data_IF_304566510615
#
_entry.id   IF_304566510615
#
_cell.length_a   1.000
_cell.length_b   1.000
_cell.length_c   1.000
_cell.angle_alpha   90.00
_cell.angle_beta   90.00
_cell.angle_gamma   90.00
#
_symmetry.space_group_name_H-M   'P 1'
#
loop_
_entity.id
_entity.type
_entity.pdbx_description
1 polymer ?
#
# COMPACT_ATOMS: atom_id res chain seq x y z
N UNK A 1 -7.67 -4.14 -6.05
CA UNK A 1 -7.08 -3.66 -5.09
C UNK A 1 -6.15 -4.94 -4.62
N UNK A 2 -4.84 -4.85 -4.52
CA UNK A 2 -4.39 -6.06 -3.34
C UNK A 2 -4.35 -6.00 -2.50
N UNK A 3 -4.45 -6.98 -1.84
CA UNK A 3 -4.31 -6.66 0.32
C UNK A 3 -2.65 -6.85 0.02
N UNK A 4 -2.54 -5.37 0.36
CA UNK A 4 -1.14 -5.30 0.92
C UNK A 4 -0.56 -4.76 2.26
N UNK A 5 -0.06 -4.59 3.00
CA UNK A 5 0.55 -4.82 3.97
C UNK A 5 0.11 -3.23 5.21
N UNK A 6 1.13 -2.25 3.92
CA UNK A 6 0.48 -0.95 4.32
C UNK A 6 -1.03 -0.48 4.04
N UNK A 7 -1.89 -1.28 3.23
CA UNK A 7 -3.70 -1.09 3.12
C UNK A 7 -3.76 -1.99 4.54
N UNK A 8 -3.69 -2.99 4.82
CA UNK A 8 -4.01 -4.03 5.90
C UNK A 8 -3.45 -1.97 6.90
N UNK A 9 -2.32 -1.92 7.68
CA UNK A 9 -2.33 -1.37 8.78
C UNK A 9 -3.00 -0.33 8.31
N UNK A 10 -3.07 1.03 7.32
CA UNK A 10 -3.98 1.65 7.26
C UNK A 10 -5.40 1.15 7.67
N UNK A 11 -6.17 -0.14 7.20
CA UNK A 11 -7.30 0.26 7.48
C UNK A 11 -7.97 0.10 9.30
N UNK A 12 -6.57 -0.74 9.78
CA UNK A 12 -6.82 -1.00 11.38
C UNK A 12 -6.53 0.69 11.99
N UNK A 13 -5.79 0.92 11.19
CA UNK A 13 -5.51 2.79 11.90
C UNK A 13 -6.84 3.81 11.84
N UNK A 14 -7.43 3.30 10.59
CA UNK A 14 -8.80 4.05 10.47
C UNK A 14 -9.48 3.27 11.51
N UNK A 15 -9.77 2.19 11.81
CA UNK A 15 -10.70 1.20 12.92
C UNK A 15 -10.38 2.27 14.07
N UNK A 16 -9.08 2.82 14.61
CA UNK A 16 -8.47 2.85 15.75
C UNK A 16 -9.39 4.20 15.94
N UNK A 17 -8.82 5.19 14.74
CA UNK A 17 -8.96 6.48 14.86
C UNK A 17 -10.76 6.38 15.05
N UNK A 18 -11.63 5.67 14.65
CA UNK A 18 -13.04 5.84 14.66
C UNK A 18 -14.08 5.52 16.07
N UNK A 19 -12.71 4.17 16.77
CA UNK A 19 -12.92 3.87 18.08
C UNK A 19 -13.22 4.54 19.00
N UNK A 20 -11.52 5.61 19.06
CA UNK A 20 -11.40 6.70 19.83
C UNK A 20 -12.39 7.82 19.58
N UNK A 21 -12.73 8.16 18.33
CA UNK A 21 -13.38 9.51 18.42
C UNK A 21 -14.91 9.19 18.27
N UNK A 22 -15.16 7.90 19.08
CA UNK A 22 -16.56 7.71 19.41
C UNK A 22 -16.32 7.76 20.68
N UNK A 23 -15.82 7.02 21.74
CA UNK A 23 -15.27 7.64 22.89
C UNK A 23 -15.05 9.03 23.42
N UNK A 24 -14.25 9.74 22.51
CA UNK A 24 -13.84 10.58 22.69
C UNK A 24 -15.40 11.80 22.98
N UNK A 25 -16.51 11.64 22.08
CA UNK A 25 -17.46 12.26 22.26
C UNK A 25 -18.14 12.01 23.39
N UNK A 26 -18.30 10.98 23.24
CA UNK A 26 -18.86 10.00 24.63
C UNK A 26 -18.75 10.69 26.05
N UNK A 27 -17.36 10.97 26.03
CA UNK A 27 -16.75 11.71 26.84
C UNK A 27 -16.83 13.18 26.93
N UNK A 28 -16.75 13.31 25.86
CA UNK A 28 -17.54 15.18 25.41
C UNK A 28 -18.81 15.75 26.02
N UNK A 29 -19.57 14.49 25.76
CA UNK A 29 -21.21 14.16 26.20
C UNK A 29 -21.08 14.19 27.90
N UNK A 30 -20.29 13.63 28.28
CA UNK A 30 -20.54 13.61 29.88
C UNK A 30 -19.78 14.51 30.55
N UNK A 31 -18.60 15.14 30.02
CA UNK A 31 -18.18 16.36 30.06
C UNK A 31 -19.06 17.87 30.55
N UNK A 32 -20.27 17.69 29.99
CA UNK A 32 -21.56 18.65 30.38
C UNK A 32 -21.77 18.49 31.89
N UNK A 33 -21.95 17.29 32.25
CA UNK A 33 -21.96 17.06 33.73
C UNK A 33 -20.49 17.12 35.02
N UNK A 34 -19.40 16.43 34.16
CA UNK A 34 -18.60 16.05 34.82
C UNK A 34 -17.19 16.98 34.11
N UNK A 35 -16.88 17.98 34.20
CA UNK A 35 -15.91 18.91 33.82
C UNK A 35 -14.32 17.98 34.12
N UNK A 36 -14.16 17.09 34.62
CA UNK A 36 -12.79 16.12 34.61
C UNK A 36 -12.49 15.44 33.31
N UNK A 37 -13.69 15.03 32.58
CA UNK A 37 -13.87 13.74 31.44
C UNK A 37 -13.42 14.43 30.15
N UNK A 38 -13.16 16.12 30.32
CA UNK A 38 -12.93 17.05 28.94
C UNK A 38 -11.99 16.92 28.75
N UNK A 39 -10.61 16.31 29.96
CA UNK A 39 -9.24 16.48 29.35
C UNK A 39 -9.22 15.08 28.89
N UNK A 40 -9.59 13.65 29.20
CA UNK A 40 -9.63 12.62 28.86
C UNK A 40 -10.16 12.68 26.79
N UNK A 41 -11.44 13.05 27.23
CA UNK A 41 -12.18 13.30 25.91
C UNK A 41 -11.24 14.17 24.59
N UNK A 42 -10.09 15.29 25.31
CA UNK A 42 -9.07 15.85 23.97
C UNK A 42 -8.13 15.17 23.86
N UNK A 43 -7.75 14.29 25.12
CA UNK A 43 -6.54 13.04 24.52
C UNK A 43 -6.67 12.09 23.85
N UNK A 44 -7.97 11.76 23.49
CA UNK A 44 -8.48 10.49 22.92
C UNK A 44 -8.97 10.95 21.36
N UNK A 45 -9.30 12.32 21.36
CA UNK A 45 -9.07 12.84 20.33
C UNK A 45 -7.81 13.46 19.60
N UNK A 46 -6.77 13.74 20.00
CA UNK A 46 -5.52 13.64 19.73
C UNK A 46 -5.20 12.44 19.46
N UNK A 47 -5.40 11.30 20.02
CA UNK A 47 -5.10 9.72 20.07
C UNK A 47 -5.66 9.56 17.75
N UNK A 48 -6.71 9.51 17.97
CA UNK A 48 -7.76 9.91 16.87
C UNK A 48 -7.03 10.21 15.49
N UNK A 49 -6.73 11.33 15.88
CA UNK A 49 -6.41 12.52 14.59
C UNK A 49 -5.07 11.71 14.55
N UNK A 50 -3.65 11.52 15.71
CA UNK A 50 -2.73 10.61 15.39
C UNK A 50 -2.90 9.48 14.38
N UNK A 51 -3.71 9.08 14.92
CA UNK A 51 -4.01 7.75 14.05
C UNK A 51 -4.35 7.72 12.31
N UNK A 52 -5.35 9.14 12.31
CA UNK A 52 -5.65 9.60 10.84
C UNK A 52 -4.47 9.69 10.42
N UNK A 53 -3.77 11.17 10.41
CA UNK A 53 -2.37 10.87 10.23
C UNK A 53 -1.19 9.90 9.56
N UNK A 54 -1.39 8.68 10.51
CA UNK A 54 -0.38 7.43 9.93
C UNK A 54 -1.31 6.90 9.34
N UNK A 55 -2.92 6.68 9.18
CA UNK A 55 -3.59 5.66 7.79
C UNK A 55 -2.66 6.51 6.76
N UNK A 56 -3.23 8.05 6.76
CA UNK A 56 -2.82 9.12 5.45
C UNK A 56 -1.24 8.78 4.62
N UNK A 57 -0.47 8.69 5.77
CA UNK A 57 0.86 8.84 5.31
C UNK A 57 0.83 7.00 4.58
N UNK A 58 0.57 6.35 5.18
CA UNK A 58 0.31 4.91 4.59
C UNK A 58 -0.13 4.43 3.26
N UNK A 59 -0.89 5.88 3.04
CA UNK A 59 -1.77 5.80 1.45
C UNK A 59 -0.74 5.79 0.34
N UNK A 60 -0.05 6.41 0.29
CA UNK A 60 1.28 6.15 -0.95
C UNK A 60 1.69 4.99 -0.92
N UNK A 61 2.59 4.51 0.30
CA UNK A 61 2.81 3.28 0.39
C UNK A 61 2.47 1.97 -0.15
N UNK A 62 0.52 1.82 0.17
CA UNK A 62 -0.28 1.32 -0.14
C UNK A 62 -0.05 1.15 -1.82
N UNK A 63 -0.28 2.39 -2.45
CA UNK A 63 0.14 2.46 -3.80
C UNK A 63 1.16 1.68 -4.32
N UNK A 64 2.35 1.79 -4.17
CA UNK A 64 3.70 1.53 -4.31
C UNK A 64 3.45 -0.03 -4.26
N UNK A 65 2.98 -0.47 -3.32
CA UNK A 65 2.35 -1.85 -2.74
C UNK A 65 1.69 -2.62 -3.59
N UNK A 66 0.79 -1.95 -4.08
CA UNK A 66 -0.31 -2.53 -5.66
C UNK A 66 0.51 -2.75 -6.58
N UNK A 67 1.33 -3.94 -6.54
CA UNK A 67 1.59 -4.48 -8.27
C UNK A 67 1.57 -5.50 -8.33
N UNK A 68 1.74 -6.37 -9.42
CA UNK A 68 1.71 -7.74 -9.40
C UNK A 68 2.80 -7.51 -10.43
N UNK A 69 3.48 -8.73 -9.94
CA UNK A 69 4.98 -9.10 -10.72
C UNK A 69 4.87 -10.87 -11.13
N UNK A 70 4.92 -11.30 -12.24
CA UNK A 70 4.74 -12.48 -12.94
C UNK A 70 5.71 -12.56 -13.75
N UNK A 71 5.95 -14.21 -14.16
CA UNK A 71 7.10 -14.58 -15.21
C UNK A 71 6.51 -14.78 -16.49
N UNK A 72 6.72 -14.23 -17.00
CA UNK A 72 6.36 -14.30 -18.85
C UNK A 72 7.62 -15.36 -19.32
N UNK A 73 6.85 -16.36 -19.89
CA UNK A 73 7.84 -16.84 -20.94
C UNK A 73 7.35 -16.69 -22.32
N UNK A 74 8.37 -16.63 -23.14
CA UNK A 74 8.39 -16.22 -24.60
C UNK A 74 9.12 -17.67 -25.32
N UNK A 75 8.84 -18.13 -26.53
CA UNK A 75 8.96 -19.54 -27.22
C UNK A 75 8.99 -18.79 -28.21
N UNK A 76 10.78 -18.53 -28.54
CA UNK A 76 10.87 -18.44 -29.89
C UNK A 76 11.58 -19.58 -31.35
N UNK A 77 11.18 -19.57 -31.61
CA UNK A 77 11.42 -20.34 -32.64
C UNK A 77 12.14 -19.73 -33.74
N UNK A 78 13.61 -20.83 -33.98
CA UNK A 78 14.47 -20.22 -34.64
C UNK A 78 15.03 -21.02 -36.00
N UNK A 79 15.71 -21.13 -36.62
CA UNK A 79 16.26 -21.81 -37.54
C UNK A 79 17.19 -23.04 -37.04
N UNK A 80 17.51 -22.85 -35.90
CA UNK A 80 18.34 -24.10 -35.18
C UNK A 80 17.76 -24.80 -33.77
N UNK A 81 16.13 -24.52 -34.28
CA UNK A 81 15.28 -24.89 -33.23
C UNK A 81 14.47 -24.00 -32.21
N UNK A 82 13.99 -24.29 -31.19
CA UNK A 82 12.84 -23.31 -30.51
C UNK A 82 13.59 -23.46 -28.95
N UNK A 83 14.09 -21.64 -28.55
CA UNK A 83 14.45 -21.19 -27.82
C UNK A 83 13.37 -20.43 -26.91
N UNK A 84 13.66 -21.42 -25.21
CA UNK A 84 12.52 -20.48 -24.52
C UNK A 84 13.06 -19.44 -23.89
N UNK A 85 12.37 -18.17 -23.48
CA UNK A 85 13.11 -17.00 -22.54
C UNK A 85 12.31 -16.62 -21.62
N UNK A 86 12.62 -16.53 -20.24
CA UNK A 86 11.85 -16.42 -19.29
C UNK A 86 12.64 -14.73 -18.53
N UNK A 87 11.23 -14.00 -18.83
CA UNK A 87 11.24 -12.85 -17.76
C UNK A 87 10.42 -12.00 -16.95
N UNK A 88 10.95 -11.25 -16.01
CA UNK A 88 10.01 -11.14 -14.97
C UNK A 88 9.07 -9.57 -15.42
N UNK A 89 8.15 -9.65 -15.40
CA UNK A 89 7.06 -8.50 -15.52
C UNK A 89 6.73 -8.46 -14.57
N UNK A 90 6.20 -6.86 -14.22
CA UNK A 90 5.33 -5.83 -13.57
C UNK A 90 3.94 -5.14 -14.65
N UNK A 91 2.65 -5.37 -13.51
CA UNK A 91 1.86 -4.53 -13.77
C UNK A 91 1.20 -3.76 -12.59
N UNK A 92 1.04 -2.33 -12.94
CA UNK A 92 0.17 -1.59 -11.70
C UNK A 92 -0.58 -0.85 -12.69
N UNK A 93 -1.60 -0.13 -11.44
CA UNK A 93 -2.00 0.70 -11.87
C UNK A 93 -1.74 2.49 -11.87
N UNK A 94 -1.78 3.02 -13.30
CA UNK A 94 -1.33 4.45 -12.93
C UNK A 94 -2.61 5.18 -13.28
N UNK A 95 -3.47 5.90 -11.98
CA UNK A 95 -4.56 6.37 -12.62
C UNK A 95 -5.52 5.24 -13.13
N UNK A 96 -5.89 5.79 -14.53
CA UNK A 96 -6.89 4.96 -15.10
C UNK A 96 -6.35 3.99 -16.10
N UNK A 97 -5.21 4.14 -15.83
CA UNK A 97 -4.72 3.37 -17.23
C UNK A 97 -3.51 1.78 -16.71
N UNK A 98 -3.33 0.83 -16.78
CA UNK A 98 -2.57 -0.33 -16.87
C UNK A 98 -1.26 0.17 -16.89
N UNK A 99 -0.23 0.13 -15.85
CA UNK A 99 1.18 0.06 -16.95
C UNK A 99 1.67 -1.19 -16.91
N UNK A 100 1.87 -1.70 -17.90
CA UNK A 100 3.04 -2.91 -18.48
C UNK A 100 4.64 -2.82 -17.88
N UNK A 101 5.53 -3.29 -17.34
CA UNK A 101 6.57 -3.13 -17.56
C UNK A 101 7.56 -4.29 -16.72
N UNK A 102 8.68 -4.28 -18.30
CA UNK A 102 9.67 -5.65 -18.34
C UNK A 102 10.77 -5.09 -17.67
N UNK A 103 10.89 -5.66 -16.26
CA UNK A 103 11.95 -5.92 -15.02
C UNK A 103 13.30 -6.42 -15.75
N UNK A 104 13.74 -7.33 -16.47
CA UNK A 104 14.71 -8.11 -17.06
C UNK A 104 14.27 -9.59 -16.82
N UNK A 105 15.47 -10.67 -17.72
CA UNK A 105 15.47 -12.40 -17.39
C UNK A 105 15.42 -12.69 -16.11
N UNK A 106 14.63 -14.04 -15.71
CA UNK A 106 14.76 -14.58 -14.35
C UNK A 106 15.97 -15.36 -14.21
N UNK A 107 16.70 -15.32 -15.51
CA UNK A 107 18.09 -15.68 -14.86
C UNK A 107 19.23 -15.00 -14.03
N UNK A 108 18.72 -13.57 -14.14
CA UNK A 108 19.65 -12.67 -13.40
C UNK A 108 19.20 -12.34 -12.45
N UNK A 109 17.99 -12.46 -12.13
CA UNK A 109 17.06 -11.90 -10.65
C UNK A 109 15.93 -12.55 -10.16
N UNK A 110 15.97 -12.52 -8.81
CA UNK A 110 14.66 -13.49 -8.48
C UNK A 110 13.39 -12.75 -8.38
N UNK A 111 12.27 -13.06 -7.27
CA UNK A 111 10.93 -12.77 -7.56
C UNK A 111 10.82 -11.62 -6.29
N UNK A 112 11.54 -11.64 -5.41
CA UNK A 112 12.10 -10.66 -4.58
C UNK A 112 12.75 -9.41 -5.06
N UNK A 113 13.44 -10.05 -5.94
CA UNK A 113 14.43 -8.52 -6.23
C UNK A 113 13.53 -7.89 -7.85
N UNK A 114 12.52 -8.71 -8.35
CA UNK A 114 11.91 -8.17 -9.02
C UNK A 114 10.79 -7.70 -8.81
N UNK A 115 10.20 -8.05 -7.68
CA UNK A 115 9.34 -6.81 -6.65
C UNK A 115 9.57 -6.04 -6.40
N UNK A 116 11.15 -5.69 -5.78
CA UNK A 116 11.63 -4.63 -5.69
C UNK A 116 11.94 -3.41 -6.09
N UNK A 117 12.66 -4.19 -7.67
CA UNK A 117 12.97 -3.45 -8.74
C UNK A 117 11.29 -2.34 -9.38
N UNK A 118 10.18 -3.50 -9.17
CA UNK A 118 8.92 -2.57 -9.96
C UNK A 118 8.55 -2.31 -8.78
N UNK A 119 8.90 -1.45 -7.34
CA UNK A 119 8.30 -1.04 -6.46
C UNK A 119 8.65 0.43 -6.19
N UNK A 120 10.35 0.02 -6.69
CA UNK A 120 11.10 0.73 -7.36
C UNK A 120 10.61 1.97 -8.43
N UNK A 121 10.77 1.66 -9.77
CA UNK A 121 10.19 2.34 -10.79
C UNK A 121 8.20 2.37 -10.48
N UNK A 122 7.54 2.22 -9.83
CA UNK A 122 6.38 2.26 -9.80
C UNK A 122 6.48 3.77 -8.30
N UNK A 123 7.11 3.66 -7.88
CA UNK A 123 7.04 5.01 -6.47
C UNK A 123 7.83 6.13 -7.15
N UNK A 124 9.01 6.06 -8.47
CA UNK A 124 8.90 7.11 -9.24
C UNK A 124 8.27 7.80 -10.51
N UNK A 125 7.56 6.24 -11.06
CA UNK A 125 6.19 7.06 -11.65
C UNK A 125 5.24 7.19 -10.81
N UNK A 126 4.82 7.38 -9.74
CA UNK A 126 4.06 8.01 -8.75
C UNK A 126 4.34 9.11 -8.45
N UNK A 127 5.77 9.62 -8.46
CA UNK A 127 6.51 11.56 -7.97
C UNK A 127 6.32 11.25 -6.74
N UNK A 128 6.53 9.80 -6.09
CA UNK A 128 7.55 10.38 -4.69
C UNK A 128 8.84 9.58 -4.19
#
# INVERSE_FOLDING_TARGET
MHKTAAGEKRKALQKTARDLSRDARALQKAAKHLPAARQEAQRLHGEADAALAEAEALKLQARVEDLTVWRMEKVKRTRKGTRTYSYWMACWREGDRTRNVHLGSTGKMDAEGARRKAREMKAEALGS
#
